data_IF_190488660992
#
_entry.id   IF_190488660992
#
_cell.length_a   1.000
_cell.length_b   1.000
_cell.length_c   1.000
_cell.angle_alpha   90.00
_cell.angle_beta   90.00
_cell.angle_gamma   90.00
#
_symmetry.space_group_name_H-M   'P 1'
#
loop_
_entity.id
_entity.type
_entity.pdbx_description
1 polymer ?
#
# COMPACT_ATOMS: atom_id res chain seq x y z
N UNK A 1 -3.11 -32.39 -10.81
CA UNK A 1 -3.12 -31.15 -11.28
C UNK A 1 -2.34 -30.24 -10.08
N UNK A 2 -0.94 -30.02 -10.20
CA UNK A 2 -0.28 -29.60 -9.27
C UNK A 2 -0.44 -27.67 -9.83
N UNK A 3 -1.38 -26.97 -8.93
CA UNK A 3 -1.06 -25.59 -8.77
C UNK A 3 -0.04 -25.46 -8.48
N UNK A 4 1.27 -24.97 -9.46
CA UNK A 4 2.59 -24.26 -9.35
C UNK A 4 2.36 -22.77 -8.54
N UNK A 5 2.27 -22.93 -7.34
CA UNK A 5 2.65 -21.72 -6.47
C UNK A 5 2.90 -20.57 -6.97
N UNK A 6 2.32 -19.59 -7.63
CA UNK A 6 2.37 -18.41 -8.37
C UNK A 6 3.96 -17.64 -6.89
N UNK A 7 4.96 -17.52 -7.74
CA UNK A 7 6.15 -17.17 -7.29
C UNK A 7 5.73 -15.42 -6.44
N UNK A 8 6.31 -15.47 -5.10
CA UNK A 8 5.88 -14.04 -4.39
C UNK A 8 6.35 -12.97 -5.19
N UNK A 9 5.45 -11.99 -5.41
CA UNK A 9 5.76 -10.73 -5.79
C UNK A 9 7.19 -10.01 -5.08
N UNK A 10 7.95 -8.84 -5.55
CA UNK A 10 8.73 -8.32 -4.72
C UNK A 10 7.30 -7.12 -3.99
N UNK A 11 7.96 -6.70 -2.89
CA UNK A 11 6.90 -5.54 -2.64
C UNK A 11 7.75 -4.27 -1.83
N UNK A 12 7.02 -3.12 -2.40
CA UNK A 12 7.58 -2.08 -2.04
C UNK A 12 6.64 -1.44 -1.02
N UNK A 13 7.12 -0.69 -0.37
CA UNK A 13 6.23 -0.32 1.00
C UNK A 13 6.43 1.47 0.97
N UNK A 14 5.61 2.36 0.49
CA UNK A 14 5.66 4.03 0.62
C UNK A 14 5.55 4.36 2.04
N UNK A 15 6.99 4.41 2.54
CA UNK A 15 6.92 5.79 3.55
C UNK A 15 8.11 6.57 3.81
N UNK A 16 8.23 7.07 2.84
CA UNK A 16 8.87 8.71 2.45
C UNK A 16 7.82 9.59 2.85
N UNK A 17 6.94 9.49 3.21
CA UNK A 17 5.64 11.12 3.21
C UNK A 17 6.05 11.93 4.11
N UNK A 18 5.90 12.95 4.49
CA UNK A 18 5.97 13.99 5.74
C UNK A 18 4.78 13.44 6.39
N UNK A 19 3.87 13.22 6.19
CA UNK A 19 2.58 12.98 7.16
C UNK A 19 2.28 13.93 7.55
N UNK A 20 2.16 15.33 7.39
CA UNK A 20 1.54 16.76 7.92
C UNK A 20 0.06 16.29 8.37
N UNK A 21 -0.79 15.54 7.56
CA UNK A 21 -1.91 15.60 8.11
C UNK A 21 -2.02 15.46 9.52
N UNK A 22 -0.92 14.35 10.06
CA UNK A 22 -0.91 14.31 11.38
C UNK A 22 -0.72 15.22 12.55
N UNK A 23 -0.44 16.08 12.16
CA UNK A 23 -0.16 17.29 13.06
C UNK A 23 1.26 17.19 14.07
N UNK A 24 0.92 17.32 15.07
CA UNK A 24 1.91 17.04 16.04
C UNK A 24 2.05 15.95 16.47
N UNK A 25 1.76 14.60 16.12
CA UNK A 25 2.14 13.42 16.29
C UNK A 25 3.51 13.15 15.17
N UNK A 26 3.84 13.81 14.34
CA UNK A 26 4.48 13.61 12.96
C UNK A 26 5.91 14.62 13.94
N UNK A 27 5.28 15.76 14.39
CA UNK A 27 6.44 16.49 14.79
C UNK A 27 7.80 16.05 15.14
N UNK A 28 8.05 15.12 15.84
CA UNK A 28 9.08 14.51 16.71
C UNK A 28 9.25 13.20 15.93
N UNK A 29 9.25 12.47 14.99
CA UNK A 29 8.61 11.24 14.37
C UNK A 29 8.35 11.24 13.10
N UNK A 30 8.57 10.04 12.13
CA UNK A 30 8.57 9.91 10.65
C UNK A 30 6.53 9.26 11.21
N UNK A 31 6.04 9.92 10.35
CA UNK A 31 4.42 9.14 10.33
C UNK A 31 4.67 7.49 10.12
N UNK A 32 5.61 6.90 9.43
CA UNK A 32 5.62 5.02 9.65
C UNK A 32 5.94 4.87 11.48
N UNK A 33 6.65 5.64 12.20
CA UNK A 33 6.56 5.27 13.66
C UNK A 33 5.48 5.97 14.51
N UNK A 34 4.25 6.40 14.33
CA UNK A 34 3.28 6.34 15.07
C UNK A 34 3.01 5.04 15.63
N UNK A 35 2.95 5.19 16.71
CA UNK A 35 2.77 3.66 17.67
C UNK A 35 0.69 3.73 17.42
N UNK A 36 0.92 2.52 17.03
CA UNK A 36 -1.17 1.71 17.00
C UNK A 36 -0.95 0.60 17.95
N UNK A 37 -1.61 0.49 18.77
CA UNK A 37 -1.40 0.29 20.16
C UNK A 37 0.00 -0.97 20.26
N UNK A 38 0.93 0.58 20.71
CA UNK A 38 2.39 0.53 20.94
C UNK A 38 2.79 -0.49 20.06
N UNK A 39 2.74 -0.59 18.77
CA UNK A 39 3.71 -0.88 17.84
C UNK A 39 3.22 0.06 16.72
N UNK A 40 5.01 -0.05 16.30
CA UNK A 40 4.80 1.71 15.12
C UNK A 40 3.65 0.80 13.68
N UNK A 41 3.56 1.91 13.35
CA UNK A 41 2.58 1.59 11.79
C UNK A 41 3.56 0.67 10.55
N UNK A 42 4.49 0.95 10.79
CA UNK A 42 5.45 0.07 9.69
C UNK A 42 5.33 -0.95 10.02
N UNK A 43 5.66 -1.79 11.20
CA UNK A 43 5.51 -2.71 11.71
C UNK A 43 4.37 -3.62 11.04
N UNK A 44 3.25 -3.14 11.07
CA UNK A 44 2.50 -3.51 10.21
C UNK A 44 2.06 -4.35 9.05
N UNK A 45 2.74 -3.22 8.26
CA UNK A 45 2.98 -3.48 6.95
C UNK A 45 4.16 -4.12 6.41
N UNK A 46 5.36 -4.08 7.02
CA UNK A 46 6.02 -4.81 6.70
C UNK A 46 5.84 -6.47 7.06
N UNK A 47 4.64 -6.85 8.40
CA UNK A 47 4.30 -8.04 8.70
C UNK A 47 3.56 -8.71 7.30
N UNK A 48 2.58 -7.65 6.76
CA UNK A 48 1.89 -7.87 5.79
C UNK A 48 2.42 -8.16 4.41
N UNK A 49 3.81 -7.72 4.24
CA UNK A 49 4.38 -8.22 3.32
C UNK A 49 5.34 -9.67 3.62
N UNK A 50 5.99 -9.89 4.76
CA UNK A 50 6.84 -10.82 5.03
C UNK A 50 5.37 -11.91 5.37
N UNK A 51 4.42 -12.04 5.40
CA UNK A 51 3.60 -13.03 5.58
C UNK A 51 2.80 -13.67 4.06
N UNK A 52 3.02 -12.50 3.52
CA UNK A 52 2.90 -13.06 2.01
C UNK A 52 3.75 -13.96 1.05
N UNK A 53 5.33 -13.66 2.21
CA UNK A 53 6.00 -15.03 1.12
C UNK A 53 6.89 -14.22 0.00
N UNK A 54 7.30 -12.43 0.48
CA UNK A 54 7.82 -11.45 -0.12
C UNK A 54 9.05 -12.32 -0.32
N UNK A 55 10.17 -12.45 -0.92
CA UNK A 55 11.33 -12.42 -0.56
C UNK A 55 12.57 -11.06 -0.41
N UNK A 56 11.92 -10.32 -1.50
CA UNK A 56 12.23 -8.70 -1.21
C UNK A 56 11.08 -8.12 -0.97
N UNK A 57 11.32 -6.98 0.17
CA UNK A 57 10.61 -5.93 0.56
C UNK A 57 11.48 -4.83 0.77
N UNK A 58 11.26 -4.01 0.05
CA UNK A 58 12.13 -2.55 0.03
C UNK A 58 11.30 -1.59 1.11
N UNK A 59 11.70 -0.61 1.76
CA UNK A 59 11.10 0.76 2.23
C UNK A 59 11.45 1.78 1.63
N UNK A 60 10.88 2.83 1.43
CA UNK A 60 11.58 4.14 0.63
C UNK A 60 11.65 4.98 1.80
N UNK A 61 12.51 5.76 1.91
CA UNK A 61 12.72 6.84 3.29
C UNK A 61 13.13 7.90 2.52
N UNK A 62 12.56 9.08 3.33
CA UNK A 62 12.70 10.44 2.99
C UNK A 62 13.14 11.56 4.19
N UNK A 63 11.84 11.76 4.74
CA UNK A 63 11.36 12.51 5.84
C UNK A 63 11.73 11.90 7.16
N UNK A 64 12.60 12.27 7.89
CA UNK A 64 13.11 11.79 9.07
C UNK A 64 14.05 10.36 9.07
N UNK A 65 14.27 10.27 8.31
CA UNK A 65 15.03 8.87 7.40
C UNK A 65 15.51 8.19 8.16
N UNK A 66 16.72 9.07 9.30
CA UNK A 66 17.28 8.18 10.03
C UNK A 66 16.94 6.82 11.15
N UNK A 67 15.60 8.07 11.59
CA UNK A 67 14.84 6.95 12.83
C UNK A 67 14.26 5.94 11.88
N UNK A 68 13.69 6.05 10.93
CA UNK A 68 13.01 5.09 10.07
C UNK A 68 14.18 4.05 10.20
N UNK A 69 14.87 4.51 9.38
CA UNK A 69 16.14 3.44 9.19
C UNK A 69 16.67 2.58 10.42
N UNK A 70 16.81 3.81 11.42
CA UNK A 70 17.40 2.85 12.48
C UNK A 70 16.23 1.54 13.29
N UNK A 71 14.72 2.01 13.12
CA UNK A 71 14.06 1.17 13.48
C UNK A 71 13.91 -0.10 12.80
N UNK A 72 14.10 0.00 11.38
CA UNK A 72 14.26 -0.90 10.52
C UNK A 72 15.40 -1.85 10.22
N UNK A 73 16.14 -1.68 11.03
CA UNK A 73 17.80 -2.20 10.78
C UNK A 73 17.93 -3.61 10.95
N UNK A 74 16.83 -4.11 12.01
CA UNK A 74 16.73 -5.58 12.38
C UNK A 74 15.83 -6.28 11.78
N UNK A 75 14.75 -5.53 11.38
CA UNK A 75 13.72 -6.20 10.06
C UNK A 75 14.24 -6.74 9.00
N UNK A 76 13.81 -7.76 8.20
CA UNK A 76 13.51 -8.42 7.13
C UNK A 76 13.29 -7.39 5.87
N UNK A 77 14.24 -6.25 5.85
CA UNK A 77 13.66 -5.48 4.84
C UNK A 77 14.84 -4.83 4.24
N UNK A 78 15.00 -4.42 2.95
CA UNK A 78 15.77 -3.44 2.21
C UNK A 78 15.19 -2.24 2.48
N UNK A 79 16.21 -1.05 2.69
CA UNK A 79 15.39 0.34 2.51
C UNK A 79 16.61 1.39 1.38
N UNK A 80 15.68 2.09 0.45
CA UNK A 80 15.98 3.06 -0.06
C UNK A 80 15.61 4.44 0.26
N UNK A 81 17.28 5.35 0.76
CA UNK A 81 16.71 6.57 0.60
C UNK A 81 16.23 7.48 -0.67
N UNK A 82 14.81 8.83 -0.87
CA UNK A 82 15.28 9.17 -1.97
C UNK A 82 15.86 10.80 -1.07
N UNK A 83 17.06 11.46 -2.02
CA UNK A 83 17.16 12.54 -1.73
C UNK A 83 17.75 13.49 -2.98
N UNK A 84 17.64 15.00 -2.51
CA UNK A 84 17.07 15.49 -2.10
C UNK A 84 15.65 15.78 -1.80
N UNK A 85 14.63 15.52 -2.81
CA UNK A 85 13.69 15.61 -3.07
C UNK A 85 13.24 14.15 -3.00
N UNK A 86 11.53 14.38 -2.21
CA UNK A 86 10.30 13.09 -1.75
C UNK A 86 10.48 13.27 -3.35
N UNK A 87 10.46 11.54 -3.83
CA UNK A 87 10.14 11.18 -5.41
C UNK A 87 8.77 10.97 -5.61
N UNK A 88 7.83 10.74 -4.65
CA UNK A 88 6.13 10.24 -4.38
C UNK A 88 6.29 9.17 -5.14
N UNK A 89 4.97 8.34 -5.38
CA UNK A 89 4.44 7.22 -5.06
C UNK A 89 5.51 6.81 -6.60
N UNK A 90 4.83 7.23 -7.29
CA UNK A 90 5.26 6.46 -9.02
C UNK A 90 7.20 6.90 -9.26
N UNK A 91 7.77 8.19 -9.20
CA UNK A 91 8.86 8.17 -8.69
C UNK A 91 10.29 7.15 -7.79
N UNK A 92 9.10 6.95 -7.00
CA UNK A 92 9.97 6.38 -5.81
C UNK A 92 9.71 4.92 -6.49
N UNK A 93 9.04 4.20 -7.05
CA UNK A 93 8.40 2.97 -7.39
C UNK A 93 9.76 2.84 -8.53
N UNK A 94 9.73 3.82 -9.49
CA UNK A 94 10.66 3.87 -10.52
C UNK A 94 12.05 3.80 -9.93
N UNK A 95 12.20 5.08 -9.13
CA UNK A 95 13.45 4.46 -8.85
C UNK A 95 14.46 2.78 -7.78
N UNK A 96 13.29 2.41 -7.59
CA UNK A 96 13.29 0.99 -6.54
C UNK A 96 13.61 0.31 -7.76
N UNK A 97 13.55 0.20 -9.02
CA UNK A 97 13.34 -1.32 -9.54
C UNK A 97 14.66 -1.67 -9.73
N UNK A 98 15.71 -1.02 -10.21
CA UNK A 98 17.06 -1.66 -9.58
C UNK A 98 16.95 -2.85 -8.77
N UNK A 99 16.32 -2.73 -7.64
CA UNK A 99 16.55 -3.53 -6.36
C UNK A 99 15.22 -4.58 -6.10
N UNK A 100 14.25 -4.11 -6.76
CA UNK A 100 12.50 -5.10 -6.91
C UNK A 100 13.10 -6.14 -7.91
N UNK A 101 13.61 -5.75 -9.38
CA UNK A 101 13.63 -6.62 -10.22
C UNK A 101 12.69 -6.32 -11.50
N UNK A 102 12.76 -7.12 -12.62
CA UNK A 102 12.29 -7.16 -13.29
C UNK A 102 10.28 -7.96 -13.05
N UNK A 103 9.25 -7.34 -13.82
CA UNK A 103 8.18 -7.46 -14.04
C UNK A 103 7.28 -6.75 -12.56
N UNK A 104 5.98 -7.59 -12.18
CA UNK A 104 4.69 -6.87 -11.74
C UNK A 104 5.46 -6.79 -10.08
N UNK A 105 5.08 -5.65 -9.29
CA UNK A 105 5.52 -5.40 -7.99
C UNK A 105 4.29 -4.87 -7.09
N UNK A 106 4.47 -5.50 -5.77
CA UNK A 106 3.30 -5.24 -5.10
C UNK A 106 3.99 -3.85 -4.63
N UNK A 107 3.08 -2.67 -4.31
CA UNK A 107 3.14 -1.71 -3.27
C UNK A 107 2.48 -1.61 -2.47
N UNK A 108 2.48 -1.18 -1.36
CA UNK A 108 2.10 -0.92 -0.25
C UNK A 108 2.12 0.30 0.89
N UNK A 109 0.64 1.02 1.24
CA UNK A 109 0.90 2.44 2.51
C UNK A 109 1.68 1.93 3.39
N UNK A 110 2.34 2.15 4.03
CA UNK A 110 2.63 2.50 5.70
C UNK A 110 1.73 2.53 6.79
N UNK A 111 0.42 3.18 6.26
CA UNK A 111 -0.45 3.86 7.10
C UNK A 111 -1.75 3.15 7.33
N UNK A 112 -1.94 2.34 6.96
CA UNK A 112 -2.85 1.42 7.03
C UNK A 112 -3.34 0.09 8.07
N UNK A 113 -4.40 0.27 9.13
CA UNK A 113 -4.45 -1.42 9.49
C UNK A 113 -5.51 -1.94 8.59
N UNK A 114 -4.75 -3.15 8.96
CA UNK A 114 -5.96 -4.77 8.70
C UNK A 114 -6.47 -5.45 9.61
N UNK A 115 -7.64 -5.69 9.07
CA UNK A 115 -8.60 -7.08 9.93
C UNK A 115 -8.79 -8.19 9.26
N UNK A 116 -8.41 -9.33 8.91
CA UNK A 116 -8.87 -10.33 8.19
C UNK A 116 -8.27 -10.94 6.86
N UNK A 117 -8.19 -11.31 6.03
CA UNK A 117 -7.17 -12.02 4.70
C UNK A 117 -5.86 -11.34 4.88
N UNK A 118 -4.88 -11.80 4.40
CA UNK A 118 -3.90 -11.17 4.51
C UNK A 118 -4.17 -10.21 2.83
N UNK A 119 -4.20 -9.23 2.73
CA UNK A 119 -4.63 -8.05 1.52
C UNK A 119 -3.34 -8.37 0.24
N UNK A 120 -2.06 -8.80 0.01
CA UNK A 120 -1.34 -8.90 -1.11
C UNK A 120 -1.60 -10.75 -1.41
N UNK A 121 -2.26 -11.70 -0.26
CA UNK A 121 -2.83 -12.84 -0.53
C UNK A 121 -3.88 -12.74 -1.55
N UNK A 122 -4.74 -11.47 -0.93
CA UNK A 122 -6.55 -11.44 -1.54
C UNK A 122 -6.35 -10.67 -3.31
N UNK A 123 -4.90 -10.27 -3.69
CA UNK A 123 -5.11 -10.05 -4.90
C UNK A 123 -3.88 -10.68 -5.54
N UNK A 124 -2.94 -11.40 -5.13
CA UNK A 124 -2.50 -12.56 -5.64
C UNK A 124 -3.49 -13.29 -6.66
N UNK A 125 -4.73 -13.89 -4.98
CA UNK A 125 -5.34 -15.31 -5.79
C UNK A 125 -6.01 -14.45 -7.11
N UNK A 126 -6.18 -13.22 -7.18
CA UNK A 126 -6.93 -12.90 -8.71
C UNK A 126 -6.32 -12.26 -9.71
N UNK A 127 -4.85 -11.96 -9.81
CA UNK A 127 -4.53 -11.03 -10.10
C UNK A 127 -3.90 -12.69 -12.24
N UNK A 128 -4.38 -11.70 -12.92
CA UNK A 128 -4.33 -12.15 -14.27
C UNK A 128 -3.42 -11.60 -15.33
N UNK A 129 -2.15 -11.95 -15.11
CA UNK A 129 -0.70 -11.02 -15.81
C UNK A 129 -1.32 -10.98 -17.67
N UNK A 130 -2.45 -11.72 -18.06
CA UNK A 130 -2.54 -11.73 -19.25
C UNK A 130 -3.35 -10.22 -19.92
N UNK A 131 -4.29 -9.91 -18.63
CA UNK A 131 -5.52 -9.02 -18.98
C UNK A 131 -5.34 -7.73 -18.33
N UNK A 132 -4.40 -8.04 -17.04
CA UNK A 132 -3.70 -6.40 -16.12
C UNK A 132 -2.69 -5.88 -16.28
N UNK A 133 -2.71 -4.70 -16.71
CA UNK A 133 -1.16 -3.87 -15.94
C UNK A 133 -1.33 -3.73 -14.30
N UNK A 134 -2.46 -3.36 -13.77
CA UNK A 134 -2.80 -2.98 -12.90
C UNK A 134 -3.77 -3.88 -11.65
N UNK A 135 -3.58 -4.27 -10.39
CA UNK A 135 -4.94 -4.67 -9.54
C UNK A 135 -4.71 -4.38 -8.49
N UNK A 136 -5.90 -3.57 -8.12
CA UNK A 136 -6.04 -2.75 -6.77
C UNK A 136 -6.81 -3.20 -6.04
N UNK A 137 -6.44 -3.25 -4.56
CA UNK A 137 -7.27 -3.33 -3.83
C UNK A 137 -8.35 -2.15 -3.33
N UNK A 138 -9.61 -2.45 -3.15
CA UNK A 138 -10.44 -1.24 -3.13
C UNK A 138 -11.28 -1.70 -1.57
N UNK A 139 -11.78 -1.14 -1.28
CA UNK A 139 -12.79 -1.05 0.04
C UNK A 139 -14.46 -0.28 -0.74
N UNK A 140 -15.65 -0.44 0.06
CA UNK A 140 -16.46 0.21 -0.29
C UNK A 140 -16.17 1.28 0.52
N UNK A 141 -16.83 2.86 0.22
CA UNK A 141 -16.68 3.67 1.21
C UNK A 141 -17.23 3.80 2.68
N UNK A 142 -18.92 3.09 2.68
CA UNK A 142 -19.10 2.88 3.76
C UNK A 142 -18.23 1.87 5.31
N UNK A 143 -17.67 1.38 4.27
CA UNK A 143 -16.64 0.13 5.31
C UNK A 143 -15.21 0.58 5.05
N UNK A 144 -14.68 1.93 4.40
CA UNK A 144 -13.50 2.46 4.85
C UNK A 144 -13.27 3.23 6.25
N UNK A 145 -13.00 2.84 7.16
CA UNK A 145 -12.57 3.12 8.38
C UNK A 145 -11.86 4.12 8.75
N UNK A 146 -11.92 5.45 9.06
CA UNK A 146 -10.68 6.63 9.27
C UNK A 146 -10.99 7.31 7.87
N UNK A 147 -11.54 6.95 6.95
CA UNK A 147 -11.54 7.68 5.45
C UNK A 147 -12.69 9.14 5.60
N UNK A 148 -12.22 9.97 5.33
CA UNK A 148 -13.23 10.70 5.21
C UNK A 148 -13.36 11.58 3.74
N UNK A 149 -12.79 11.07 2.65
CA UNK A 149 -12.55 11.43 1.49
C UNK A 149 -14.13 10.79 0.93
N UNK A 150 -14.18 11.43 -0.83
CA UNK A 150 -15.01 10.64 -1.63
C UNK A 150 -14.33 9.05 -2.06
N UNK A 151 -15.61 8.89 -2.92
CA UNK A 151 -14.80 7.29 -3.44
C UNK A 151 -13.70 7.56 -4.41
N UNK A 152 -12.69 6.96 -5.45
CA UNK A 152 -11.97 6.82 -5.82
C UNK A 152 -12.01 6.27 -6.98
N UNK A 153 -12.61 5.31 -7.06
CA UNK A 153 -13.17 3.98 -8.28
C UNK A 153 -14.67 4.22 -8.31
N UNK A 154 -14.57 3.22 -9.36
CA UNK A 154 -16.19 2.69 -9.81
C UNK A 154 -15.74 1.51 -10.47
N UNK A 155 -16.04 0.03 -9.76
CA UNK A 155 -16.01 -1.01 -10.67
C UNK A 155 -17.24 -1.30 -12.04
N UNK A 156 -16.09 -1.57 -12.96
CA UNK A 156 -17.33 -1.97 -14.08
C UNK A 156 -17.42 -3.54 -14.24
N UNK A 157 -18.66 -4.06 -14.85
CA UNK A 157 -19.21 -5.28 -15.12
C UNK A 157 -17.52 -6.42 -15.51
N UNK A 158 -17.06 -5.78 -15.61
CA UNK A 158 -15.84 -6.78 -16.57
C UNK A 158 -15.29 -6.77 -15.47
N UNK A 159 -14.86 -6.24 -14.21
CA UNK A 159 -13.68 -6.14 -13.35
C UNK A 159 -12.87 -5.04 -13.51
N UNK A 160 -13.11 -3.83 -14.80
CA UNK A 160 -12.01 -2.81 -15.01
C UNK A 160 -12.50 -1.27 -13.99
N UNK A 161 -11.64 -0.88 -13.15
CA UNK A 161 -11.84 0.44 -12.51
C UNK A 161 -11.79 1.77 -13.24
N UNK A 162 -12.71 2.71 -13.20
CA UNK A 162 -12.70 3.83 -13.79
C UNK A 162 -12.88 4.93 -12.94
N UNK A 163 -12.31 6.03 -12.97
CA UNK A 163 -12.47 7.01 -11.51
C UNK A 163 -13.94 7.53 -11.26
N UNK A 164 -14.10 7.89 -10.15
CA UNK A 164 -14.78 8.68 -9.29
C UNK A 164 -15.78 6.66 -9.38
N UNK A 165 -16.29 7.11 -7.92
CA UNK A 165 -17.76 6.08 -7.80
C UNK A 165 -17.33 6.34 -5.78
N UNK A 166 -17.85 4.86 -5.79
CA UNK A 166 -17.86 4.42 -3.91
C UNK A 166 -16.87 3.87 -3.35
N UNK A 167 -15.90 3.79 -4.59
CA UNK A 167 -14.49 2.16 -3.83
C UNK A 167 -13.44 3.40 -3.42
N UNK A 168 -12.88 3.29 -2.30
CA UNK A 168 -11.68 3.51 -2.04
C UNK A 168 -10.47 2.82 -2.09
N UNK A 169 -9.63 3.13 -2.87
CA UNK A 169 -8.52 2.43 -3.01
C UNK A 169 -7.36 2.51 -1.63
N UNK A 170 -7.24 1.31 -1.46
CA UNK A 170 -6.71 0.81 0.09
C UNK A 170 -5.02 0.96 0.36
N UNK A 171 -4.60 1.45 -0.94
CA UNK A 171 -3.19 1.73 -0.47
C UNK A 171 -2.18 0.39 -0.53
N UNK A 172 -2.96 -1.07 -1.40
CA UNK A 172 -2.36 -2.13 -2.03
C UNK A 172 -2.58 -2.26 -3.32
N UNK A 173 -1.37 -2.80 -3.96
CA UNK A 173 -1.98 -3.09 -5.01
C UNK A 173 -0.60 -4.16 -5.81
N UNK A 174 -0.89 -5.05 -7.10
CA UNK A 174 -0.23 -5.20 -7.58
C UNK A 174 -0.05 -4.69 -9.12
N UNK A 175 0.98 -4.40 -9.90
CA UNK A 175 1.44 -2.80 -10.53
C UNK A 175 2.60 -3.55 -11.87
N UNK A 176 2.29 -3.75 -13.04
CA UNK A 176 3.44 -4.08 -13.97
C UNK A 176 4.05 -2.35 -14.16
N UNK A 177 5.57 -2.87 -14.38
CA UNK A 177 6.57 -1.65 -13.99
C UNK A 177 7.11 -1.24 -15.62
N UNK A 178 6.88 -1.78 -16.28
CA UNK A 178 7.15 -1.37 -18.01
C UNK A 178 6.70 0.09 -18.21
N UNK A 179 5.74 0.48 -18.02
CA UNK A 179 5.39 1.82 -18.20
C UNK A 179 6.19 2.97 -17.16
N UNK A 180 7.06 2.77 -16.19
CA UNK A 180 7.29 3.55 -15.42
C UNK A 180 8.73 4.54 -16.10
N UNK A 181 9.39 3.73 -16.88
CA UNK A 181 10.64 3.97 -17.63
C UNK A 181 9.84 5.18 -18.80
N UNK A 182 9.12 5.29 -19.07
CA UNK A 182 8.74 6.02 -20.11
C UNK A 182 8.16 7.64 -19.57
N UNK A 183 8.10 7.34 -18.04
CA UNK A 183 8.25 8.79 -17.66
C UNK A 183 8.98 9.22 -17.42
N UNK A 184 9.09 10.94 -17.98
CA UNK A 184 10.13 11.93 -17.78
C UNK A 184 10.85 12.11 -16.40
N UNK A 185 9.34 12.32 -15.68
CA UNK A 185 9.66 13.12 -14.57
C UNK A 185 10.13 12.29 -13.33
N UNK A 186 11.17 13.01 -12.45
CA UNK A 186 11.73 12.39 -11.41
C UNK A 186 10.85 12.10 -10.44
N UNK A 187 9.98 12.94 -9.70
CA UNK A 187 8.99 12.70 -8.88
C UNK A 187 7.56 13.06 -9.53
N UNK A 188 6.97 11.83 -9.25
CA UNK A 188 5.57 11.53 -9.63
C UNK A 188 4.71 10.80 -9.13
N UNK A 189 3.54 11.12 -8.75
CA UNK A 189 2.70 10.27 -8.45
C UNK A 189 2.47 8.82 -9.41
N UNK A 190 1.96 7.91 -8.82
CA UNK A 190 1.60 6.66 -9.75
C UNK A 190 0.13 7.04 -10.48
N UNK A 191 -0.52 7.78 -9.61
CA UNK A 191 -2.15 8.23 -10.86
C UNK A 191 -1.26 8.50 -12.03
N UNK A 192 -0.11 8.66 -12.34
CA UNK A 192 0.12 9.58 -13.97
C UNK A 192 0.59 7.84 -14.45
N UNK A 193 0.62 6.97 -13.97
CA UNK A 193 0.97 5.52 -14.88
C UNK A 193 -0.84 5.19 -14.67
N UNK A 194 -1.09 5.05 -13.69
CA UNK A 194 -2.97 4.91 -14.14
C UNK A 194 -3.58 5.55 -14.95
N UNK A 195 -3.58 6.45 -15.44
CA UNK A 195 -4.40 7.36 -16.08
C UNK A 195 -4.32 6.77 -17.74
N UNK A 196 -2.76 6.41 -17.93
CA UNK A 196 -2.17 5.88 -18.90
C UNK A 196 -2.99 4.40 -18.98
N UNK A 197 -3.06 3.68 -17.79
CA UNK A 197 -3.65 2.05 -18.01
C UNK A 197 -5.14 1.91 -17.90
N UNK A 198 -5.99 3.00 -17.34
CA UNK A 198 -7.36 3.38 -17.24
C UNK A 198 -7.81 3.04 -19.08
N UNK A 199 -6.86 4.12 -19.38
CA UNK A 199 -7.18 4.65 -20.89
C UNK A 199 -7.31 3.47 -21.84
N UNK A 200 -6.30 2.28 -21.69
CA UNK A 200 -6.35 0.86 -22.12
C UNK A 200 -6.80 -0.14 -21.58
N UNK A 201 -8.31 0.14 -20.56
CA UNK A 201 -8.72 -0.41 -19.63
C UNK A 201 -8.21 -1.82 -18.89
N UNK A 202 -6.67 -1.49 -18.42
CA UNK A 202 -6.20 -2.61 -18.10
C UNK A 202 -5.67 -2.53 -16.38
N UNK A 203 -6.86 -1.34 -15.93
CA UNK A 203 -6.38 -1.20 -14.16
C UNK A 203 -7.73 -2.02 -13.89
N UNK A 204 -7.82 -3.13 -13.12
CA UNK A 204 -8.79 -3.49 -12.54
C UNK A 204 -8.82 -3.60 -10.73
N UNK A 205 -10.16 -3.78 -10.01
CA UNK A 205 -10.23 -3.89 -8.82
C UNK A 205 -10.84 -5.07 -8.56
N UNK A 206 -10.03 -5.32 -7.03
CA UNK A 206 -10.91 -6.45 -6.35
C UNK A 206 -11.47 -5.83 -4.93
N UNK A 207 -12.67 -6.12 -4.61
CA UNK A 207 -13.13 -5.38 -3.20
C UNK A 207 -12.51 -6.12 -1.82
N UNK A 208 -11.78 -5.95 -1.29
CA UNK A 208 -11.49 -6.18 0.22
C UNK A 208 -12.85 -6.38 1.01
N UNK A 209 -12.93 -7.72 1.75
CA UNK A 209 -13.96 -8.05 2.76
C UNK A 209 -13.60 -8.08 4.16
N UNK A 210 -12.28 -7.73 4.29
CA UNK A 210 -11.79 -7.25 5.97
C UNK A 210 -12.21 -5.95 6.53
N UNK A 211 -11.99 -5.57 8.07
CA UNK A 211 -11.36 -4.83 8.04
C UNK A 211 -10.58 -3.62 7.80
N UNK A 212 -10.38 -2.43 7.41
CA UNK A 212 -9.77 -1.70 6.74
C UNK A 212 -9.64 -0.34 7.50
N UNK A 213 -8.63 0.27 8.01
CA UNK A 213 -8.64 1.19 8.93
C UNK A 213 -7.02 2.67 8.23
N UNK A 214 -7.77 3.87 7.40
CA UNK A 214 -6.66 4.85 7.15
C UNK A 214 -5.95 5.23 8.34
N UNK A 215 -4.83 5.52 8.14
CA UNK A 215 -4.11 6.38 9.56
C UNK A 215 -3.77 7.03 9.07
N UNK A 216 -4.54 8.28 8.36
CA UNK A 216 -3.99 9.57 7.71
C UNK A 216 -4.13 10.50 8.67
N UNK A 217 -4.95 11.10 9.33
CA UNK A 217 -4.60 11.85 10.42
C UNK A 217 -5.23 11.50 11.96
N UNK A 218 -5.54 11.96 13.01
CA UNK A 218 -5.64 11.72 14.59
C UNK A 218 -6.79 10.60 14.38
N UNK A 219 -7.64 11.31 13.72
CA UNK A 219 -8.94 10.54 14.07
C UNK A 219 -8.97 9.33 13.56
N UNK A 220 -8.37 8.90 12.22
CA UNK A 220 -7.94 7.97 12.03
C UNK A 220 -7.40 6.78 12.94
N UNK A 221 -6.03 7.52 13.57
CA UNK A 221 -5.24 6.97 14.34
C UNK A 221 -5.97 6.01 15.75
N UNK A 222 -7.05 7.05 16.05
CA UNK A 222 -8.00 6.68 17.38
C UNK A 222 -9.19 5.18 16.98
N UNK A 223 -9.66 5.86 15.66
CA UNK A 223 -10.22 4.05 14.73
C UNK A 223 -9.52 3.15 14.76
N UNK A 224 -8.17 3.08 14.06
CA UNK A 224 -7.43 2.01 14.34
C UNK A 224 -7.21 1.33 15.26
N UNK A 225 -7.41 2.37 16.89
CA UNK A 225 -6.71 1.45 17.73
C UNK A 225 -8.08 0.83 18.77
N UNK A 226 -9.31 1.59 18.15
CA UNK A 226 -10.47 0.68 18.31
C UNK A 226 -10.89 -0.37 17.31
N UNK A 227 -10.85 -0.34 16.54
CA UNK A 227 -11.00 -1.48 15.62
C UNK A 227 -9.98 -3.05 16.14
N UNK A 228 -8.59 -2.68 16.56
CA UNK A 228 -7.73 -3.82 17.17
C UNK A 228 -8.16 -4.31 18.34
N UNK A 229 -8.67 -2.95 19.25
CA UNK A 229 -9.30 -3.34 20.39
C UNK A 229 -10.59 -4.66 20.16
N UNK A 230 -11.50 -4.12 19.78
CA UNK A 230 -12.41 -5.66 19.50
C UNK A 230 -12.58 -6.93 18.89
N UNK A 231 -10.58 -7.09 18.38
CA UNK A 231 -10.79 -8.39 17.68
C UNK A 231 -10.14 -9.06 19.17
N UNK A 232 -9.90 -9.32 20.12
CA UNK A 232 -10.00 -10.11 21.46
C UNK A 232 -11.13 -10.56 22.12
N UNK A 233 -12.47 -10.31 21.47
CA UNK A 233 -13.28 -10.56 22.37
C UNK A 233 -14.05 -11.59 21.50
N UNK A 234 -13.86 -12.87 22.20
CA UNK A 234 -13.94 -14.17 21.66
C UNK A 234 -15.79 -14.27 21.15
N UNK A 235 -15.67 -14.53 20.16
CA UNK A 235 -17.53 -14.39 19.89
C UNK A 235 -17.75 -15.56 20.77
N UNK A 236 -19.27 -14.94 21.32
CA UNK A 236 -20.20 -15.87 22.49
C UNK A 236 -20.71 -16.45 21.10
N UNK A 237 -20.91 -18.04 22.24
CA UNK A 237 -21.55 -19.14 21.34
C UNK A 237 -22.80 -18.83 21.37
#
# INVERSE_FOLDING_TARGET
MHMMAKTPFPVMIFAAGFGRRMGALTKDKPKPLVPVKGRALIDYAVDIARESGAQTILVNLHYKHQMLADHLRDAPVQTRLELPDILETGGGLKAALPQLGAGPVVTINSDAIWQGENPIAALRARWQPERMEALLLCIERTHAQGHSGAGDFSLAKNGCLQRGGNLVYTGVQIIKTDGLMAIEQRAFSLNLLWAQMIERRSVYGAVYRGNWCDVGHPEGLACAQNMLSHSHMPKAN
#
